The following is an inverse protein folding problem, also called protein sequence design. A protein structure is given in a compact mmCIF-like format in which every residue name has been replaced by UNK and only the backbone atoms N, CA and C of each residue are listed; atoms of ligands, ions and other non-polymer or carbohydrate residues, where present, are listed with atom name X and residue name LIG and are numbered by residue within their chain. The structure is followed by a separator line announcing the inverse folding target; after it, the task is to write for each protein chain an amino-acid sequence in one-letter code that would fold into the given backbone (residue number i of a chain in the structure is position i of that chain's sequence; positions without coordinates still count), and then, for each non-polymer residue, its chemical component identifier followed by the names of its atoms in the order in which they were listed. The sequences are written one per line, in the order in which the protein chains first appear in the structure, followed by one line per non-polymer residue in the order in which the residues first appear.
data_IF_097098739660
#
_entry.id   IF_097098739660
#
_cell.length_a   1.000
_cell.length_b   1.000
_cell.length_c   1.000
_cell.angle_alpha   90.00
_cell.angle_beta   90.00
_cell.angle_gamma   90.00
#
_symmetry.space_group_name_H-M   'P 1'
#
loop_
_entity.id
_entity.type
_entity.pdbx_description
1 polymer ?
#
# COMPACT_ATOMS: atom_id res chain seq x y z
N UNK A 1 -35.04 8.59 -24.99
CA UNK A 1 -34.97 9.09 -23.65
C UNK A 1 -34.73 7.86 -22.49
N UNK A 2 -35.28 6.54 -22.93
CA UNK A 2 -34.40 5.14 -21.81
C UNK A 2 -33.13 5.30 -21.38
N UNK A 3 -32.69 5.13 -23.49
CA UNK A 3 -30.91 4.84 -22.92
C UNK A 3 -30.25 5.93 -22.27
N UNK A 4 -30.59 7.42 -22.47
CA UNK A 4 -29.75 8.17 -21.37
C UNK A 4 -30.14 8.61 -19.99
N UNK A 5 -31.43 7.95 -19.92
CA UNK A 5 -31.74 7.53 -18.07
C UNK A 5 -30.66 6.16 -17.88
N UNK A 6 -30.43 5.29 -18.57
CA UNK A 6 -29.56 4.48 -18.37
C UNK A 6 -28.35 4.23 -18.19
N UNK A 7 -27.56 5.85 -19.25
CA UNK A 7 -26.22 5.82 -19.26
C UNK A 7 -25.90 6.47 -17.93
N UNK A 8 -27.47 7.60 -17.65
CA UNK A 8 -26.60 8.27 -16.31
C UNK A 8 -26.61 7.39 -15.00
N UNK A 9 -27.68 6.90 -14.94
CA UNK A 9 -27.78 5.76 -13.93
C UNK A 9 -26.33 4.66 -13.88
N UNK A 10 -26.16 4.10 -15.17
CA UNK A 10 -24.68 3.22 -14.86
C UNK A 10 -23.58 4.71 -14.40
N UNK A 11 -23.42 5.41 -15.08
CA UNK A 11 -22.36 6.50 -14.57
C UNK A 11 -22.11 7.14 -12.83
N UNK A 12 -23.44 7.31 -12.96
CA UNK A 12 -23.73 7.49 -11.05
C UNK A 12 -23.62 6.33 -10.02
N UNK A 13 -23.68 4.94 -10.79
CA UNK A 13 -23.13 4.30 -10.14
C UNK A 13 -21.75 3.54 -9.89
N UNK A 14 -20.82 3.69 -11.17
CA UNK A 14 -19.60 3.60 -11.13
C UNK A 14 -19.13 4.69 -10.10
N UNK A 15 -19.50 6.10 -10.25
CA UNK A 15 -18.69 7.43 -9.75
C UNK A 15 -18.78 6.62 -7.61
N UNK A 16 -20.09 5.83 -7.19
CA UNK A 16 -20.09 5.97 -5.48
C UNK A 16 -19.43 4.22 -5.45
N UNK A 17 -19.30 3.40 -6.62
CA UNK A 17 -18.38 2.53 -6.48
C UNK A 17 -17.19 2.35 -6.51
N UNK A 18 -16.87 3.70 -6.86
CA UNK A 18 -15.02 3.78 -7.26
C UNK A 18 -14.65 3.57 -6.00
N UNK A 19 -13.38 3.18 -5.49
CA UNK A 19 -12.87 3.17 -4.12
C UNK A 19 -11.90 3.98 -3.75
N UNK A 20 -12.55 5.65 -3.41
CA UNK A 20 -11.91 6.57 -2.83
C UNK A 20 -11.34 6.19 -1.82
N UNK A 21 -9.71 5.88 -1.79
CA UNK A 21 -9.00 5.54 -0.96
C UNK A 21 -9.14 6.94 0.43
N UNK A 22 -10.01 6.88 1.10
CA UNK A 22 -10.21 7.81 2.22
C UNK A 22 -9.34 8.17 3.00
N UNK A 23 -8.53 9.25 3.34
CA UNK A 23 -7.70 9.56 4.36
C UNK A 23 -7.52 8.98 5.63
N UNK A 24 -8.45 7.84 5.79
CA UNK A 24 -8.49 6.88 6.83
C UNK A 24 -9.25 5.66 6.65
N UNK A 25 -9.11 5.15 5.48
CA UNK A 25 -9.28 3.67 4.84
C UNK A 25 -8.44 2.80 5.66
N UNK A 26 -8.93 1.86 6.34
CA UNK A 26 -8.92 0.99 7.24
C UNK A 26 -7.69 0.37 6.81
N UNK A 27 -7.26 0.14 5.59
CA UNK A 27 -6.19 -0.39 4.87
C UNK A 27 -5.76 1.30 3.50
N UNK A 28 -4.63 1.62 4.18
CA UNK A 28 -4.21 2.64 3.28
C UNK A 28 -2.38 2.00 2.33
N UNK A 29 -2.69 1.91 1.63
CA UNK A 29 -1.34 1.56 0.20
C UNK A 29 -0.19 2.86 0.93
N UNK A 30 0.85 1.91 1.41
CA UNK A 30 2.06 2.76 1.79
C UNK A 30 2.72 3.26 0.44
N UNK A 31 3.05 4.39 0.96
CA UNK A 31 3.32 5.56 0.06
C UNK A 31 4.65 5.04 -0.25
N UNK A 32 5.34 4.54 -1.27
CA UNK A 32 6.35 3.53 -1.92
C UNK A 32 7.76 4.60 -2.00
N UNK A 33 7.20 5.88 -2.77
CA UNK A 33 7.82 6.97 -3.03
C UNK A 33 9.36 7.46 -2.20
N UNK A 34 9.33 6.78 -0.74
CA UNK A 34 10.52 6.87 0.03
C UNK A 34 11.74 5.75 -0.02
N UNK A 35 10.94 4.62 -0.89
CA UNK A 35 12.09 3.80 -1.05
C UNK A 35 12.84 3.64 -2.73
N UNK A 36 13.85 3.99 -2.52
CA UNK A 36 14.80 4.02 -3.84
C UNK A 36 14.51 2.36 -4.44
N UNK A 37 13.97 2.46 -6.01
CA UNK A 37 13.66 0.98 -6.82
C UNK A 37 14.82 0.73 -7.15
N UNK A 38 16.13 1.51 -6.59
CA UNK A 38 17.59 0.12 -6.84
C UNK A 38 18.24 -0.31 -5.77
N UNK A 39 17.44 0.06 -4.82
CA UNK A 39 18.08 -0.71 -3.10
C UNK A 39 17.32 -2.08 -3.22
N UNK A 40 17.57 -2.69 -2.48
CA UNK A 40 16.89 -4.22 -3.03
C UNK A 40 16.05 -3.85 -1.15
N UNK A 41 14.60 -4.23 -0.92
CA UNK A 41 13.79 -3.86 0.06
C UNK A 41 13.07 -5.14 0.91
N UNK A 42 12.81 -5.01 1.73
CA UNK A 42 11.66 -6.07 2.60
C UNK A 42 10.70 -5.69 3.55
N UNK A 43 9.86 -6.75 3.74
CA UNK A 43 8.41 -5.85 4.74
C UNK A 43 8.93 -6.11 6.06
N UNK A 44 8.58 -5.17 6.87
CA UNK A 44 8.83 -5.25 8.20
C UNK A 44 7.33 -6.11 9.25
N UNK A 45 7.40 -5.95 10.09
CA UNK A 45 6.39 -6.37 11.17
C UNK A 45 5.10 -5.64 10.89
N UNK A 46 5.07 -4.48 10.56
CA UNK A 46 3.95 -4.30 10.00
C UNK A 46 3.50 -4.27 8.79
N UNK A 47 3.91 -5.16 8.22
CA UNK A 47 4.08 -5.55 6.25
C UNK A 47 4.33 -4.03 5.57
N UNK A 48 4.81 -3.11 6.17
CA UNK A 48 5.65 -1.96 4.94
C UNK A 48 6.73 -2.25 4.55
N UNK A 49 7.10 -1.59 2.86
CA UNK A 49 8.03 -2.41 2.54
C UNK A 49 9.59 -1.04 3.17
N UNK A 50 10.35 -1.78 3.39
CA UNK A 50 11.38 -0.86 4.13
C UNK A 50 12.61 -1.43 3.56
N UNK A 51 14.13 -0.81 2.88
CA UNK A 51 15.27 -0.50 2.43
C UNK A 51 15.74 -2.00 3.27
N UNK A 52 16.32 -2.43 2.54
CA UNK A 52 16.94 -4.00 3.19
C UNK A 52 18.60 -3.18 3.87
N UNK A 53 18.43 -3.38 5.26
CA UNK A 53 19.95 -3.12 6.09
C UNK A 53 20.66 -4.37 6.58
N UNK A 54 21.73 -4.64 5.95
CA UNK A 54 22.51 -5.59 6.34
C UNK A 54 22.67 -5.98 7.49
N UNK A 55 22.61 -4.53 8.50
CA UNK A 55 23.45 -4.12 9.80
C UNK A 55 22.31 -4.33 11.06
N UNK A 56 20.93 -4.70 10.30
CA UNK A 56 19.94 -4.90 11.19
C UNK A 56 19.67 -6.66 11.27
N UNK A 57 20.09 -7.09 10.24
CA UNK A 57 19.92 -8.90 10.07
C UNK A 57 20.60 -9.72 11.28
N UNK A 58 19.90 -10.67 11.74
CA UNK A 58 20.19 -11.19 12.84
C UNK A 58 20.47 -10.73 14.48
N UNK A 59 20.07 -9.80 14.23
CA UNK A 59 19.94 -8.69 15.96
C UNK A 59 20.57 -9.35 17.42
N UNK A 60 19.06 -10.57 17.24
CA UNK A 60 19.05 -11.20 18.08
C UNK A 60 20.53 -12.45 18.19
N UNK A 61 20.84 -12.77 17.37
CA UNK A 61 22.05 -13.81 17.11
C UNK A 61 22.91 -12.95 17.81
N UNK A 62 23.53 -11.56 17.31
CA UNK A 62 24.40 -10.60 17.56
C UNK A 62 24.28 -10.14 18.95
N UNK A 63 22.67 -9.98 19.29
CA UNK A 63 22.41 -9.88 21.14
C UNK A 63 23.15 -11.55 21.67
N UNK A 64 22.86 -12.34 21.16
CA UNK A 64 23.16 -13.53 21.72
C UNK A 64 24.92 -14.40 21.93
N UNK A 65 25.24 -13.29 21.32
CA UNK A 65 26.98 -13.26 20.94
C UNK A 65 27.20 -14.60 19.65
N UNK A 66 26.28 -14.95 19.20
CA UNK A 66 26.19 -15.99 18.26
C UNK A 66 26.16 -15.77 16.55
#
# INVERSE_FOLDING_TARGET
MKFAIATILAFASMAFAYPAVGNGAPVKRQNINTVDPATPSMSDASGNIVPFESSQVNQDAKAKGI
#
